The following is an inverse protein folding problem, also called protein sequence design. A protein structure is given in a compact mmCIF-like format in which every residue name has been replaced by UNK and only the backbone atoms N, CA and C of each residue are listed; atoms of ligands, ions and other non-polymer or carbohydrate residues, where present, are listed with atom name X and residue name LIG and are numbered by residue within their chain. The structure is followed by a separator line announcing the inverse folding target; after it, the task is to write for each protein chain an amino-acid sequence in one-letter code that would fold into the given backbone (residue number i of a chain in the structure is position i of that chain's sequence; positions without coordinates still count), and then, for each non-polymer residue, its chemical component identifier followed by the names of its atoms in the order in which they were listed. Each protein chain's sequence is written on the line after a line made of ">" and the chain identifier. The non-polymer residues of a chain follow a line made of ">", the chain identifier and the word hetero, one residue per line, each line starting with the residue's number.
data_IF_249221316826
#
_entry.id   IF_249221316826
#
_cell.length_a   1.000
_cell.length_b   1.000
_cell.length_c   1.000
_cell.angle_alpha   90.00
_cell.angle_beta   90.00
_cell.angle_gamma   90.00
#
_symmetry.space_group_name_H-M   'P 1'
#
loop_
_entity.id
_entity.type
_entity.pdbx_description
1 polymer ?
#
# COMPACT_ATOMS: atom_id res chain seq x y z
N UNK A 1 6.95 4.89 19.17
CA UNK A 1 6.89 3.57 18.28
C UNK A 1 5.54 3.45 17.90
N UNK A 2 5.46 2.63 16.29
CA UNK A 2 3.96 2.05 16.11
C UNK A 2 4.20 0.44 15.99
N UNK A 3 2.77 -0.20 15.91
CA UNK A 3 2.85 -1.78 15.32
C UNK A 3 2.12 -1.60 13.74
N UNK A 4 1.89 -2.21 13.23
CA UNK A 4 1.47 -2.99 11.52
C UNK A 4 0.00 -2.36 11.73
N UNK A 5 -0.78 -3.08 12.88
CA UNK A 5 -2.04 -2.38 13.16
C UNK A 5 -2.36 -0.89 12.69
N UNK A 6 -1.73 -0.36 13.94
CA UNK A 6 -2.13 1.39 14.08
C UNK A 6 -1.49 2.14 12.62
N UNK A 7 -0.48 1.77 11.90
CA UNK A 7 -0.11 1.57 10.19
C UNK A 7 -1.05 1.79 9.33
N UNK A 8 -1.62 0.51 9.80
CA UNK A 8 -2.62 -0.30 9.09
C UNK A 8 -4.08 0.91 9.09
N UNK A 9 -4.17 1.36 10.04
CA UNK A 9 -5.39 1.86 10.56
C UNK A 9 -5.02 3.16 9.89
N UNK A 10 -4.19 3.75 9.88
CA UNK A 10 -3.31 5.16 9.42
C UNK A 10 -4.22 5.04 8.10
N UNK A 11 -3.45 4.33 6.77
CA UNK A 11 -3.58 3.75 5.86
C UNK A 11 -5.34 3.65 5.39
N UNK A 12 -6.02 3.23 6.29
CA UNK A 12 -6.93 2.84 6.31
C UNK A 12 -8.19 4.53 6.10
N UNK A 13 -7.46 5.30 7.57
CA UNK A 13 -8.51 6.63 7.19
C UNK A 13 -8.06 7.90 6.54
N UNK A 14 -6.45 6.80 5.34
CA UNK A 14 -6.37 7.96 3.78
C UNK A 14 -7.45 7.39 2.79
N UNK A 15 -7.45 6.12 3.38
CA UNK A 15 -8.18 5.61 1.86
C UNK A 15 -9.90 5.84 2.29
N UNK A 16 -10.18 6.30 3.42
CA UNK A 16 -11.77 6.59 3.60
C UNK A 16 -12.02 8.40 3.91
N UNK A 17 -10.81 8.99 2.85
CA UNK A 17 -11.13 10.31 2.88
C UNK A 17 -10.88 11.21 4.25
N UNK A 18 -10.27 10.62 5.05
CA UNK A 18 -9.45 11.36 6.01
C UNK A 18 -10.39 10.94 7.04
N UNK A 19 -11.43 10.21 6.92
CA UNK A 19 -12.32 9.21 8.61
C UNK A 19 -11.61 8.35 8.86
N UNK A 20 -11.20 8.06 10.05
CA UNK A 20 -10.77 7.16 11.17
C UNK A 20 -11.66 6.32 11.23
N UNK A 21 -11.95 4.88 11.31
CA UNK A 21 -13.18 4.10 12.23
C UNK A 21 -11.77 3.13 13.02
N UNK A 22 -12.63 2.74 14.36
CA UNK A 22 -12.16 1.79 15.29
C UNK A 22 -11.60 0.63 14.64
N UNK A 23 -10.68 -0.20 15.01
CA UNK A 23 -10.14 -1.74 14.33
C UNK A 23 -10.65 -2.68 15.12
N UNK A 24 -11.48 -3.38 14.54
CA UNK A 24 -11.94 -4.63 15.39
C UNK A 24 -11.53 -6.03 14.50
N UNK A 25 -11.39 -7.07 15.26
CA UNK A 25 -11.46 -8.37 14.88
C UNK A 25 -12.66 -9.36 15.01
N UNK A 26 -13.79 -8.84 15.53
CA UNK A 26 -14.81 -9.28 15.37
C UNK A 26 -16.24 -8.88 14.20
N UNK A 27 -16.82 -9.88 13.71
CA UNK A 27 -17.55 -9.16 12.75
C UNK A 27 -19.05 -8.78 13.57
N UNK A 28 -18.63 -7.40 13.10
CA UNK A 28 -20.07 -6.38 13.58
C UNK A 28 -21.19 -6.59 12.51
N UNK A 29 -22.43 -6.41 13.21
CA UNK A 29 -23.86 -6.48 12.50
C UNK A 29 -23.95 -5.10 12.26
N UNK A 30 -25.10 -4.48 12.29
CA UNK A 30 -25.55 -3.20 11.83
C UNK A 30 -25.28 -2.22 12.73
N UNK A 31 -24.28 -2.21 13.82
CA UNK A 31 -24.36 -1.24 14.90
C UNK A 31 -23.51 -0.30 14.23
N UNK A 32 -23.89 0.92 15.10
CA UNK A 32 -23.15 2.39 14.39
C UNK A 32 -22.14 2.14 14.83
N UNK A 33 -20.77 2.66 13.43
CA UNK A 33 -19.81 2.83 13.94
C UNK A 33 -19.54 3.86 14.21
N UNK A 34 -18.61 3.95 15.42
CA UNK A 34 -18.18 5.61 15.63
C UNK A 34 -16.79 5.92 15.03
N UNK A 35 -16.94 6.40 13.84
CA UNK A 35 -15.74 7.61 13.18
C UNK A 35 -15.50 8.91 13.57
N UNK A 36 -13.89 8.84 13.00
CA UNK A 36 -13.93 10.14 13.47
C UNK A 36 -12.90 10.76 12.51
N UNK A 37 -13.37 12.26 11.76
CA UNK A 37 -12.80 13.12 10.83
C UNK A 37 -11.18 13.26 11.51
N UNK A 38 -9.90 12.48 10.73
CA UNK A 38 -9.03 12.67 11.53
C UNK A 38 -7.77 14.28 10.02
N UNK A 39 -8.42 13.81 9.30
CA UNK A 39 -7.66 14.82 8.29
C UNK A 39 -9.10 14.82 7.13
N UNK A 40 -9.12 16.31 6.67
CA UNK A 40 -9.99 17.03 5.62
C UNK A 40 -10.00 15.73 4.58
N UNK A 41 -10.64 15.41 3.46
CA UNK A 41 -11.18 14.89 2.16
C UNK A 41 -10.41 15.23 1.47
N UNK A 42 -10.01 16.37 1.01
CA UNK A 42 -9.35 17.03 0.15
C UNK A 42 -7.38 16.72 0.23
N UNK A 43 -7.06 17.09 1.56
CA UNK A 43 -5.48 16.73 1.86
C UNK A 43 -5.52 15.30 1.66
N UNK A 44 -6.22 14.33 2.23
CA UNK A 44 -6.11 12.86 1.76
C UNK A 44 -6.37 12.76 0.39
N UNK A 45 -7.27 12.91 -0.68
CA UNK A 45 -6.77 12.55 -1.92
C UNK A 45 -5.34 13.27 -2.35
N UNK A 46 -5.58 14.22 -1.88
CA UNK A 46 -3.73 14.98 -2.67
C UNK A 46 -2.75 13.67 -2.12
N UNK A 47 -3.04 13.67 -0.96
CA UNK A 47 -1.90 12.60 -0.27
C UNK A 47 -1.89 11.51 -0.79
N UNK A 48 -2.81 10.33 -1.19
CA UNK A 48 -2.95 9.21 -2.18
C UNK A 48 -2.77 9.39 -3.39
N UNK A 49 -2.65 10.71 -4.08
CA UNK A 49 -2.54 10.86 -5.65
C UNK A 49 -0.72 11.23 -5.51
N UNK A 50 -0.07 11.64 -4.36
CA UNK A 50 1.11 11.95 -4.13
C UNK A 50 1.72 10.09 -4.08
N UNK A 51 0.97 9.64 -3.49
CA UNK A 51 1.78 8.37 -3.49
C UNK A 51 1.43 7.39 -4.11
N UNK A 52 0.86 7.76 -5.41
CA UNK A 52 0.76 6.27 -6.42
C UNK A 52 2.17 7.09 -7.42
N UNK A 53 3.24 7.75 -7.17
CA UNK A 53 4.58 7.93 -7.69
C UNK A 53 5.40 6.65 -7.01
N UNK A 54 5.26 5.98 -6.38
CA UNK A 54 5.86 5.21 -5.45
C UNK A 54 6.38 3.67 -6.24
N UNK A 55 5.18 3.19 -7.12
CA UNK A 55 5.18 2.23 -7.70
C UNK A 55 5.33 2.65 -9.39
N UNK A 56 6.13 3.94 -9.40
CA UNK A 56 6.20 4.05 -11.33
C UNK A 56 7.41 4.10 -11.50
N UNK A 57 7.81 3.98 -12.66
CA UNK A 57 9.14 3.98 -12.83
C UNK A 57 9.43 5.37 -12.50
N UNK A 58 10.89 5.01 -11.93
CA UNK A 58 11.77 6.11 -10.73
C UNK A 58 11.16 6.05 -9.26
N UNK A 59 10.12 5.17 -9.01
CA UNK A 59 9.39 5.00 -8.17
C UNK A 59 10.35 3.66 -6.55
N UNK A 60 10.55 4.26 -5.47
CA UNK A 60 11.00 3.36 -4.63
C UNK A 60 10.59 1.94 -4.67
N UNK A 61 9.31 1.46 -5.08
CA UNK A 61 8.78 0.39 -4.70
C UNK A 61 7.98 -0.35 -6.25
N UNK A 62 8.75 -0.33 -7.15
CA UNK A 62 7.70 -0.49 -8.27
C UNK A 62 7.24 -1.68 -8.85
N UNK A 63 8.27 -3.08 -7.70
CA UNK A 63 7.76 -4.26 -7.46
C UNK A 63 6.62 -4.34 -6.55
N UNK A 64 5.73 -3.15 -6.17
CA UNK A 64 4.47 -2.90 -5.17
C UNK A 64 3.43 -2.70 -6.49
N UNK A 65 3.60 -2.44 -7.42
CA UNK A 65 2.57 -2.47 -8.50
C UNK A 65 1.63 -3.24 -8.58
N UNK A 66 0.56 -3.34 -9.44
CA UNK A 66 -0.62 -4.58 -9.04
C UNK A 66 -0.68 -4.08 -10.39
N UNK A 67 -1.24 -5.45 -11.52
CA UNK A 67 -1.74 -5.35 -12.44
C UNK A 67 -3.16 -4.42 -12.32
N UNK A 68 -3.87 -3.70 -13.35
CA UNK A 68 -4.37 -2.99 -14.04
C UNK A 68 -5.32 -2.26 -12.50
N UNK A 69 -4.53 -2.13 -11.46
CA UNK A 69 -4.95 -1.37 -10.43
C UNK A 69 -3.95 -0.24 -9.98
N UNK A 70 -4.09 0.95 -9.93
CA UNK A 70 -3.25 2.21 -9.15
C UNK A 70 -3.31 1.57 -7.92
N UNK A 71 -1.83 1.46 -7.58
CA UNK A 71 -1.67 1.79 -5.97
C UNK A 71 -0.94 3.16 -5.88
N UNK A 72 -1.50 3.50 -4.64
CA UNK A 72 -0.67 4.00 -3.84
C UNK A 72 -0.45 3.50 -2.61
N UNK A 73 1.00 4.04 -2.20
CA UNK A 73 2.07 3.28 -1.08
C UNK A 73 2.97 4.31 -0.60
N UNK A 74 4.13 3.52 0.47
CA UNK A 74 5.26 4.01 0.84
C UNK A 74 6.49 3.32 1.43
N UNK A 75 7.34 2.63 0.93
CA UNK A 75 8.26 2.18 1.44
C UNK A 75 8.77 2.37 3.05
N UNK A 76 9.33 1.81 3.61
CA UNK A 76 9.79 1.87 4.90
C UNK A 76 11.04 0.77 4.96
N UNK A 77 12.25 1.56 5.84
CA UNK A 77 12.95 0.40 5.80
C UNK A 77 13.66 1.31 7.32
N UNK A 78 13.85 0.47 8.33
CA UNK A 78 14.17 0.88 9.62
C UNK A 78 15.47 0.27 9.87
N UNK A 79 16.56 0.54 10.77
CA UNK A 79 17.42 -0.07 11.42
C UNK A 79 17.17 -0.73 12.63
N UNK A 80 17.05 -2.21 13.22
CA UNK A 80 16.65 -2.68 14.41
C UNK A 80 17.78 -1.87 16.10
N UNK A 81 17.52 -1.98 16.65
CA UNK A 81 17.98 -1.37 18.19
C UNK A 81 18.99 -2.51 18.45
N UNK A 82 20.20 -2.20 18.59
CA UNK A 82 20.93 -3.26 19.36
C UNK A 82 20.32 -3.46 20.47
N UNK A 83 20.89 -5.24 21.46
CA UNK A 83 20.54 -5.25 22.58
C UNK A 83 21.22 -4.16 23.48
N UNK A 84 22.68 -4.05 22.98
CA UNK A 84 23.54 -3.04 23.90
C UNK A 84 23.33 -1.83 23.87
N UNK A 85 22.43 -0.96 22.87
CA UNK A 85 22.04 0.09 22.41
C UNK A 85 22.36 0.79 21.40
N UNK A 86 22.03 1.92 20.99
CA UNK A 86 21.89 2.16 19.86
C UNK A 86 21.39 1.16 18.30
N UNK A 87 22.05 1.63 17.23
CA UNK A 87 21.25 0.84 16.07
C UNK A 87 22.02 -0.37 16.06
N UNK A 88 21.72 -1.59 15.31
CA UNK A 88 22.34 -2.85 14.76
C UNK A 88 22.84 -2.37 13.10
N UNK A 89 23.79 -3.11 12.79
CA UNK A 89 24.53 -2.24 11.79
C UNK A 89 23.79 -3.47 10.62
N UNK A 90 23.36 -4.18 10.62
CA UNK A 90 23.30 -5.38 10.03
C UNK A 90 21.78 -5.90 10.06
N UNK A 91 20.92 -5.87 10.77
CA UNK A 91 19.55 -5.67 11.28
C UNK A 91 18.52 -4.55 10.42
N UNK A 92 17.87 -4.94 9.83
CA UNK A 92 16.70 -4.47 9.19
C UNK A 92 15.14 -4.44 9.43
N UNK A 93 14.01 -3.64 9.44
CA UNK A 93 12.93 -3.86 9.47
C UNK A 93 12.41 -3.34 7.71
N UNK A 94 12.28 -4.44 6.97
CA UNK A 94 11.75 -4.06 5.69
C UNK A 94 10.18 -3.56 5.58
N UNK A 95 9.20 -2.37 5.12
CA UNK A 95 8.15 -2.51 5.17
C UNK A 95 7.58 -1.71 4.33
N UNK A 96 6.25 -2.18 3.58
CA UNK A 96 5.85 -1.19 2.45
C UNK A 96 4.30 -1.32 2.88
N UNK A 97 3.87 -0.10 3.09
CA UNK A 97 2.32 0.17 3.49
C UNK A 97 1.55 0.78 2.36
N UNK A 98 0.11 0.58 1.98
CA UNK A 98 0.01 1.09 0.69
C UNK A 98 -1.86 0.59 1.09
N UNK A 99 -2.57 1.40 -0.35
CA UNK A 99 -3.84 1.07 -0.98
C UNK A 99 -3.95 0.86 -2.31
N UNK A 100 -5.47 0.27 -2.37
CA UNK A 100 -5.68 -0.02 -3.96
C UNK A 100 -7.39 -0.11 -3.89
N UNK A 101 -7.83 0.47 -4.98
CA UNK A 101 -7.45 1.20 -5.89
C UNK A 101 -6.69 2.65 -5.71
N UNK A 102 -6.10 3.46 -5.60
CA UNK A 102 -5.89 4.73 -5.18
C UNK A 102 -6.78 5.66 -5.62
N UNK A 103 -7.82 5.80 -6.27
CA UNK A 103 -9.09 6.65 -6.68
C UNK A 103 -10.04 6.23 -5.85
N UNK A 104 -10.47 5.17 -6.04
CA UNK A 104 -11.58 5.23 -4.82
C UNK A 104 -11.02 3.10 -4.18
N UNK A 105 -10.79 3.59 -2.96
CA UNK A 105 -9.85 2.71 -2.25
C UNK A 105 -10.94 1.32 -1.66
N UNK A 106 -10.31 0.34 -2.08
CA UNK A 106 -11.19 -0.77 -0.91
C UNK A 106 -10.10 -1.75 -0.03
N UNK A 107 -9.31 -1.70 -0.31
CA UNK A 107 -8.38 -2.18 0.55
C UNK A 107 -7.13 -1.44 1.11
N UNK A 108 -6.81 -1.42 2.02
CA UNK A 108 -5.46 -0.95 2.83
C UNK A 108 -4.73 -2.40 3.58
N UNK A 109 -3.15 -2.06 3.10
CA UNK A 109 -2.19 -3.13 3.50
C UNK A 109 -1.09 -2.68 4.09
N UNK A 110 -0.78 -3.42 4.95
CA UNK A 110 1.19 -3.54 5.47
C UNK A 110 1.83 -4.59 5.21
N UNK A 111 2.57 -4.79 4.82
CA UNK A 111 3.78 -5.94 5.13
C UNK A 111 5.00 -5.61 5.90
N UNK A 112 5.14 -5.91 6.86
CA UNK A 112 6.39 -6.04 7.62
C UNK A 112 7.23 -7.30 6.84
N UNK A 113 8.07 -6.74 7.10
CA UNK A 113 9.49 -8.26 6.97
C UNK A 113 10.52 -7.90 8.00
N UNK A 114 10.44 -8.60 9.23
CA UNK A 114 11.44 -8.56 10.12
C UNK A 114 12.76 -9.29 9.78
N UNK A 115 14.31 -8.85 9.54
CA UNK A 115 15.54 -9.46 9.50
C UNK A 115 15.50 -10.14 7.78
N UNK A 116 14.98 -9.35 6.99
CA UNK A 116 15.11 -9.89 5.80
C UNK A 116 16.55 -10.57 5.64
N UNK A 117 16.42 -11.70 4.91
CA UNK A 117 17.96 -12.73 5.03
C UNK A 117 17.74 -12.38 3.18
N UNK A 118 19.15 -12.63 2.71
CA UNK A 118 19.36 -11.99 1.35
C UNK A 118 19.95 -10.18 0.87
N UNK A 119 20.40 -10.83 -0.59
CA UNK A 119 20.94 -9.62 -0.70
C UNK A 119 19.91 -7.99 -0.72
N UNK A 120 19.05 -8.10 -0.59
CA UNK A 120 17.94 -6.74 -0.23
C UNK A 120 17.43 -6.49 0.99
N UNK A 121 17.41 -5.34 1.76
CA UNK A 121 16.80 -5.28 2.70
C UNK A 121 15.75 -4.18 2.62
N UNK A 122 15.52 -3.42 1.61
CA UNK A 122 14.82 -2.31 1.23
C UNK A 122 13.42 -2.45 1.26
N UNK A 123 12.59 -1.63 1.64
CA UNK A 123 11.12 -2.03 2.23
C UNK A 123 10.42 -2.49 0.72
N UNK A 124 10.64 -1.52 -0.50
CA UNK A 124 10.28 -1.94 -1.93
C UNK A 124 10.44 -3.01 -2.49
N UNK A 125 11.88 -4.11 -2.05
CA UNK A 125 12.44 -4.86 -2.78
C UNK A 125 12.08 -6.17 -2.27
N UNK A 126 11.75 -6.10 -0.93
CA UNK A 126 11.16 -7.42 0.17
C UNK A 126 9.79 -7.07 0.12
N UNK A 127 8.89 -6.01 0.77
CA UNK A 127 7.86 -6.17 1.14
C UNK A 127 7.05 -6.02 -0.01
N UNK A 128 7.76 -4.76 -1.05
CA UNK A 128 6.81 -4.49 -2.33
C UNK A 128 6.26 -6.03 -2.81
N UNK A 129 7.09 -6.88 -3.35
CA UNK A 129 6.40 -8.06 -4.00
C UNK A 129 5.39 -8.93 -3.34
N UNK A 130 5.34 -9.01 -2.35
CA UNK A 130 4.52 -9.52 -1.15
C UNK A 130 2.97 -9.08 -1.42
N UNK A 131 3.25 -7.21 -1.02
CA UNK A 131 1.98 -6.63 -1.17
C UNK A 131 1.48 -6.57 -2.29
N UNK A 132 1.87 -6.54 -3.88
CA UNK A 132 1.58 -6.83 -4.83
C UNK A 132 0.86 -7.55 -5.40
N UNK A 133 1.28 -9.05 -5.07
CA UNK A 133 0.89 -10.85 -5.02
C UNK A 133 -0.46 -10.82 -4.30
N UNK A 134 -0.54 -10.34 -3.29
CA UNK A 134 -1.47 -10.11 -2.08
C UNK A 134 -2.67 -8.89 -2.68
N UNK A 135 -2.35 -8.18 -2.81
CA UNK A 135 -3.53 -6.90 -3.23
C UNK A 135 -4.03 -7.88 -4.68
N UNK A 136 -3.41 -7.80 -5.18
CA UNK A 136 -4.01 -8.52 -6.65
C UNK A 136 -4.92 -9.35 -6.36
N UNK A 137 -4.59 -10.72 -5.94
CA UNK A 137 -5.65 -11.45 -5.31
C UNK A 137 -6.61 -11.11 -4.32
N UNK A 138 -6.31 -10.25 -3.43
CA UNK A 138 -7.52 -9.60 -2.72
C UNK A 138 -8.62 -9.12 -3.20
N UNK A 139 -8.09 -7.92 -4.20
CA UNK A 139 -8.73 -7.23 -5.39
C UNK A 139 -9.95 -7.91 -6.21
N UNK A 140 -9.39 -8.50 -6.48
CA UNK A 140 -10.15 -10.04 -7.61
C UNK A 140 -11.10 -10.77 -6.94
N UNK A 141 -11.27 -11.09 -5.78
CA UNK A 141 -11.83 -12.07 -4.99
C UNK A 141 -12.57 -11.34 -4.12
N UNK A 142 -12.82 -9.88 -4.04
CA UNK A 142 -13.45 -8.61 -3.64
C UNK A 142 -14.43 -8.37 -5.33
N UNK A 143 -13.84 -9.21 -6.34
CA UNK A 143 -14.51 -8.13 -7.22
C UNK A 143 -14.76 -7.05 -7.67
N UNK A 144 -13.18 -5.99 -7.06
CA UNK A 144 -13.33 -4.78 -7.43
C UNK A 144 -12.66 -4.26 -8.95
N UNK A 145 -13.83 -3.44 -9.03
CA UNK A 145 -13.76 -3.02 -10.48
C UNK A 145 -12.04 -2.63 -10.87
N UNK A 146 -11.25 -3.04 -11.80
CA UNK A 146 -9.70 -2.41 -12.53
C UNK A 146 -9.99 -0.71 -12.35
N UNK A 147 -9.04 0.37 -12.07
CA UNK A 147 -8.88 1.57 -12.00
C UNK A 147 -8.07 2.35 -12.75
N UNK A 148 -6.69 1.25 -13.20
CA UNK A 148 -5.78 1.61 -14.14
C UNK A 148 -6.02 1.74 -16.04
N UNK A 149 -6.23 2.89 -16.57
CA UNK A 149 -6.06 2.92 -17.78
C UNK A 149 -5.01 1.80 -18.58
N UNK A 150 -5.80 1.33 -19.17
CA UNK A 150 -5.89 0.15 -20.24
C UNK A 150 -4.42 0.86 -21.07
N UNK A 151 -3.60 0.17 -21.20
CA UNK A 151 -2.55 0.72 -22.55
C UNK A 151 -3.39 0.87 -23.67
N UNK A 152 -3.55 2.19 -24.48
CA UNK A 152 -4.30 2.42 -25.55
C UNK A 152 -3.48 1.41 -26.48
N UNK A 153 -4.52 0.18 -26.75
CA UNK A 153 -3.71 -0.94 -27.59
C UNK A 153 -4.38 0.04 -29.63
N UNK A 154 -3.45 0.52 -29.71
CA UNK A 154 -3.70 1.34 -31.13
C UNK A 154 -3.33 -0.40 -31.94
N UNK A 155 -4.25 -0.96 -32.69
CA UNK A 155 -3.80 -1.94 -33.52
C UNK A 155 -3.43 -0.92 -34.62
N UNK A 156 -2.50 -1.13 -34.69
CA UNK A 156 -1.60 -0.55 -36.33
C UNK A 156 -2.06 -1.39 -37.25
N UNK A 157 -3.28 -0.63 -37.48
CA UNK A 157 -3.84 -1.67 -38.89
C UNK A 157 -2.79 -1.12 -40.46
N UNK A 158 -1.95 -2.11 -40.36
CA UNK A 158 -0.79 -1.96 -41.15
C UNK A 158 -1.98 -2.91 -42.84
N UNK A 159 -2.13 -1.42 -43.59
CA UNK A 159 -3.25 -1.74 -44.98
C UNK A 159 -2.15 -2.04 -45.32
N UNK A 160 -2.37 -3.54 -46.32
CA UNK A 160 -1.40 -4.22 -47.06
C UNK A 160 -1.97 -3.65 -48.47
N UNK A 161 -1.67 -3.23 -49.30
CA UNK A 161 -1.75 -2.84 -50.19
C UNK A 161 -0.41 -3.51 -51.36
#
# INVERSE_FOLDING_TARGET
>A
STNTMQLARAYAALANDGVAVPLTLLKRGDEKIESRRVLDASSAKAVRQMLTKVVQPGGTATQAAVSNYQVAGKTGTAKKIAVEGGYADDRYVALFAGLAPADNPRLAMVVMVDEPKGKHYYGGLVAGPVFSKTMSEALRLMNVKPDAEKPDVRLASQGVR
#
